data_IF_209702938757
#
_entry.id   IF_209702938757
#
_cell.length_a   1.000
_cell.length_b   1.000
_cell.length_c   1.000
_cell.angle_alpha   90.00
_cell.angle_beta   90.00
_cell.angle_gamma   90.00
#
_symmetry.space_group_name_H-M   'P 1'
#
loop_
_entity.id
_entity.type
_entity.pdbx_description
1 polymer ?
#
# COMPACT_ATOMS: atom_id res chain seq x y z
N UNK A 1 15.29 -4.10 -7.14
CA UNK A 1 13.97 -3.94 -5.98
C UNK A 1 13.00 -4.01 -6.96
N UNK A 2 11.98 -4.05 -6.28
CA UNK A 2 10.37 -5.16 -6.70
C UNK A 2 9.94 -4.01 -8.10
N UNK A 3 10.20 -2.59 -8.09
CA UNK A 3 9.77 -2.05 -8.84
C UNK A 3 10.71 -2.71 -10.63
N UNK A 4 11.96 -2.41 -10.33
CA UNK A 4 12.54 -3.28 -11.19
C UNK A 4 12.38 -4.33 -11.67
N UNK A 5 11.70 -5.43 -10.94
CA UNK A 5 11.22 -6.26 -11.58
C UNK A 5 9.69 -6.08 -11.93
N UNK A 6 9.00 -5.37 -11.38
CA UNK A 6 7.77 -5.41 -12.09
C UNK A 6 8.31 -4.76 -13.88
N UNK A 7 8.85 -3.82 -13.75
CA UNK A 7 9.23 -3.08 -14.86
C UNK A 7 9.42 -4.43 -16.08
N UNK A 8 10.69 -4.96 -15.84
CA UNK A 8 10.87 -6.39 -17.10
C UNK A 8 9.62 -7.30 -16.73
N UNK A 9 9.59 -7.58 -16.30
CA UNK A 9 8.06 -8.53 -16.48
C UNK A 9 7.12 -7.72 -17.73
N UNK A 10 6.53 -6.19 -17.19
CA UNK A 10 5.86 -5.64 -17.64
C UNK A 10 6.04 -5.71 -19.25
N UNK A 11 7.40 -5.19 -19.52
CA UNK A 11 8.29 -5.00 -20.90
C UNK A 11 7.88 -6.68 -21.19
N UNK A 12 8.22 -7.61 -21.02
CA UNK A 12 8.18 -9.54 -21.47
C UNK A 12 6.66 -8.80 -21.87
N UNK A 13 5.73 -8.81 -21.36
CA UNK A 13 4.46 -8.81 -21.24
C UNK A 13 3.05 -8.02 -22.21
N UNK A 14 4.13 -7.41 -22.67
CA UNK A 14 3.66 -5.99 -23.17
C UNK A 14 2.61 -5.55 -22.83
N UNK A 15 2.60 -4.95 -21.14
CA UNK A 15 2.56 -4.28 -20.51
C UNK A 15 3.02 -2.90 -19.98
N UNK A 16 3.61 -1.85 -21.09
CA UNK A 16 4.43 -1.38 -20.89
C UNK A 16 4.31 0.41 -20.77
N UNK A 17 2.60 0.64 -21.19
CA UNK A 17 1.66 1.52 -21.28
C UNK A 17 1.42 2.31 -20.22
N UNK A 18 2.05 2.26 -18.65
CA UNK A 18 1.67 2.67 -17.44
C UNK A 18 1.72 3.92 -17.25
N UNK A 19 1.18 4.60 -16.65
CA UNK A 19 1.08 6.05 -16.24
C UNK A 19 1.16 5.81 -15.17
N UNK A 20 2.39 5.94 -14.31
CA UNK A 20 2.50 5.91 -12.91
C UNK A 20 2.66 7.23 -12.31
N UNK A 21 1.88 7.38 -11.32
CA UNK A 21 1.73 8.65 -10.58
C UNK A 21 2.45 8.14 -9.62
N UNK A 22 3.77 9.69 -9.46
CA UNK A 22 4.47 9.97 -9.05
C UNK A 22 4.25 10.94 -7.80
N UNK A 23 5.52 10.71 -6.83
CA UNK A 23 4.78 11.71 -5.60
C UNK A 23 4.21 13.24 -5.51
N UNK A 24 4.79 13.74 -6.84
CA UNK A 24 4.22 15.23 -7.22
C UNK A 24 3.08 15.11 -7.57
N UNK A 25 2.27 14.07 -8.70
CA UNK A 25 1.40 14.07 -9.40
C UNK A 25 0.10 13.64 -8.08
N UNK A 26 0.51 12.99 -7.00
CA UNK A 26 -0.42 12.49 -6.34
C UNK A 26 -0.72 13.78 -5.07
N UNK A 27 0.26 14.61 -4.86
CA UNK A 27 0.16 15.88 -4.30
C UNK A 27 -0.62 16.57 -4.91
N UNK A 28 -0.58 16.74 -6.06
CA UNK A 28 -1.34 17.70 -7.16
C UNK A 28 -3.14 17.60 -7.02
N UNK A 29 -3.21 15.91 -6.78
CA UNK A 29 -4.63 15.49 -7.05
C UNK A 29 -5.28 15.21 -5.77
N UNK A 30 -4.41 15.27 -4.57
CA UNK A 30 -4.65 15.01 -3.63
C UNK A 30 -5.09 16.76 -3.14
N UNK A 31 -4.93 17.75 -3.33
CA UNK A 31 -4.74 19.09 -2.98
C UNK A 31 -5.77 18.83 -3.97
N UNK A 32 -5.98 18.52 -5.23
CA UNK A 32 -7.33 18.93 -5.99
C UNK A 32 -8.77 17.86 -5.69
N UNK A 33 -8.85 17.03 -4.91
CA UNK A 33 -9.82 16.54 -4.61
C UNK A 33 -9.92 17.12 -2.97
N UNK A 34 -8.88 17.40 -2.24
CA UNK A 34 -9.26 18.20 -1.24
C UNK A 34 -10.41 19.46 -1.31
N UNK A 35 -10.05 20.41 -2.77
CA UNK A 35 -10.49 21.38 -2.88
C UNK A 35 -11.92 21.43 -3.48
N UNK A 36 -12.06 20.42 -4.31
CA UNK A 36 -13.64 19.62 -4.46
C UNK A 36 -14.31 18.95 -3.42
N UNK A 37 -13.88 18.89 -2.43
CA UNK A 37 -14.46 18.49 -1.47
C UNK A 37 -14.76 19.12 -0.23
N UNK A 38 -13.83 20.28 -0.34
CA UNK A 38 -13.89 21.11 0.71
C UNK A 38 -15.51 21.47 1.83
N UNK A 39 -16.58 21.59 1.45
CA UNK A 39 -18.02 21.87 1.96
C UNK A 39 -18.25 20.31 2.37
N UNK A 40 -17.48 19.26 2.13
CA UNK A 40 -18.04 17.77 2.51
C UNK A 40 -16.71 17.51 4.04
N UNK A 41 -15.99 18.08 4.09
CA UNK A 41 -15.09 17.91 4.75
C UNK A 41 -15.94 18.48 6.14
N UNK A 42 -15.61 17.75 7.00
CA UNK A 42 -16.29 17.85 8.79
C UNK A 42 -14.94 18.24 8.95
N UNK A 43 -13.83 17.87 9.82
CA UNK A 43 -12.63 17.96 10.22
C UNK A 43 -11.93 19.31 9.81
N UNK A 44 -11.63 18.56 8.83
CA UNK A 44 -10.07 19.34 7.96
C UNK A 44 -10.53 20.07 6.97
N UNK A 45 -11.91 20.54 6.49
CA UNK A 45 -12.28 21.31 6.16
C UNK A 45 -11.32 23.11 6.31
N UNK A 46 -11.02 22.95 7.50
CA UNK A 46 -10.47 24.54 7.72
C UNK A 46 -8.55 24.19 7.77
N UNK A 47 -8.36 23.12 7.83
CA UNK A 47 -6.96 23.08 7.51
C UNK A 47 -6.56 22.86 5.90
N UNK A 48 -7.02 23.15 5.02
CA UNK A 48 -6.63 22.89 3.27
C UNK A 48 -5.86 23.72 3.12
N UNK A 49 -5.49 25.48 3.90
CA UNK A 49 -4.34 26.67 3.67
C UNK A 49 -2.88 26.31 3.90
N UNK A 50 -3.05 24.72 4.97
CA UNK A 50 -1.77 24.42 5.03
C UNK A 50 -1.24 23.35 4.53
N UNK A 51 0.32 24.26 4.14
CA UNK A 51 0.89 23.71 2.86
C UNK A 51 1.50 22.06 3.79
N UNK A 52 1.62 21.82 4.45
CA UNK A 52 1.84 20.64 5.23
C UNK A 52 0.89 20.00 5.31
N UNK A 53 -0.51 19.81 5.55
CA UNK A 53 -1.63 18.85 5.72
C UNK A 53 -1.97 18.22 4.14
N UNK A 54 -1.40 18.80 3.12
CA UNK A 54 -1.86 17.69 1.72
C UNK A 54 -0.44 17.01 1.93
N UNK A 55 0.76 17.02 2.30
CA UNK A 55 1.35 16.15 2.30
C UNK A 55 1.08 15.10 2.99
N UNK A 56 0.76 15.53 4.47
CA UNK A 56 0.34 14.64 5.72
C UNK A 56 -0.75 13.39 4.80
N UNK A 57 -2.05 13.94 4.06
CA UNK A 57 -2.76 13.10 3.75
C UNK A 57 -2.16 12.58 2.47
N UNK A 58 -1.05 12.86 1.90
CA UNK A 58 -1.24 11.79 0.40
C UNK A 58 -0.28 10.84 1.44
N UNK A 59 0.39 11.28 2.56
CA UNK A 59 1.44 10.15 3.26
C UNK A 59 0.22 8.82 4.13
N UNK A 60 -0.95 8.96 4.62
CA UNK A 60 -2.02 7.89 5.15
C UNK A 60 -2.18 7.67 3.76
N UNK A 61 -2.58 8.44 2.79
CA UNK A 61 -3.17 7.21 1.65
C UNK A 61 -1.92 6.80 0.74
N UNK A 62 -1.07 6.89 0.67
CA UNK A 62 -0.12 6.16 0.60
C UNK A 62 0.26 4.92 1.22
N UNK A 63 0.25 5.05 2.98
CA UNK A 63 0.17 4.12 3.35
C UNK A 63 -0.41 3.00 3.65
N UNK A 64 -2.34 3.40 3.53
CA UNK A 64 -2.84 2.83 2.93
C UNK A 64 -2.92 1.87 2.06
N UNK A 65 -2.68 2.74 0.84
CA UNK A 65 -2.60 1.38 -0.35
C UNK A 65 -1.34 0.73 -0.56
N UNK A 66 0.05 1.42 0.39
CA UNK A 66 0.71 0.02 0.79
C UNK A 66 -0.09 -1.05 1.15
N UNK A 67 -0.66 -1.03 2.58
CA UNK A 67 -0.99 -1.93 3.64
C UNK A 67 -2.40 -2.90 2.79
N UNK A 68 -3.05 -1.82 1.54
CA UNK A 68 -3.69 -2.80 1.36
C UNK A 68 -4.97 -2.47 2.32
N UNK A 69 -5.09 -1.47 2.57
CA UNK A 69 -6.20 -1.12 3.39
C UNK A 69 -7.06 -0.46 2.43
N UNK A 70 -8.36 -1.08 2.29
CA UNK A 70 -9.67 -0.10 1.70
C UNK A 70 -10.40 0.19 2.49
N UNK A 71 -11.13 1.60 1.75
CA UNK A 71 -11.62 2.71 2.41
C UNK A 71 -12.87 2.08 3.65
N UNK A 72 -13.73 0.64 3.19
CA UNK A 72 -14.84 0.22 3.79
C UNK A 72 -14.17 -0.50 5.37
N UNK A 73 -13.15 -0.80 4.26
CA UNK A 73 -12.33 -1.24 6.38
C UNK A 73 -12.05 -0.21 7.08
N UNK A 74 -11.96 0.79 6.99
CA UNK A 74 -11.51 1.95 7.66
C UNK A 74 -12.88 2.73 8.41
N UNK A 75 -14.11 1.93 7.40
CA UNK A 75 -14.72 3.01 7.84
C UNK A 75 -15.68 2.43 9.25
N UNK A 76 -15.62 0.47 9.12
CA UNK A 76 -16.12 -0.03 9.88
C UNK A 76 -15.03 -0.35 11.17
N UNK A 77 -13.50 -0.21 11.18
CA UNK A 77 -12.82 0.36 12.41
C UNK A 77 -13.39 1.57 12.87
N UNK A 78 -13.81 2.88 12.23
CA UNK A 78 -13.97 4.37 12.65
C UNK A 78 -15.56 3.71 13.64
N UNK A 79 -16.77 3.16 12.74
CA UNK A 79 -17.83 2.74 13.82
C UNK A 79 -17.39 1.50 14.52
N UNK A 80 -16.76 0.82 14.72
CA UNK A 80 -16.34 0.01 16.49
C UNK A 80 -15.72 0.86 17.23
N UNK A 81 -14.64 1.93 16.71
CA UNK A 81 -14.30 2.83 18.07
C UNK A 81 -14.87 4.01 18.20
N UNK A 82 -16.13 3.73 17.50
CA UNK A 82 -16.89 5.23 18.73
C UNK A 82 -18.26 4.00 19.20
N UNK A 83 -18.16 2.63 19.39
CA UNK A 83 -18.87 1.93 19.98
C UNK A 83 -18.56 1.40 21.50
N UNK A 84 -17.12 1.43 21.38
CA UNK A 84 -16.34 0.99 22.57
C UNK A 84 -15.91 1.86 23.73
N UNK A 85 -16.31 3.69 23.65
CA UNK A 85 -15.59 4.12 24.04
C UNK A 85 -16.10 5.25 23.94
N UNK A 86 -16.13 6.49 25.27
CA UNK A 86 -16.80 7.63 25.10
C UNK A 86 -16.13 8.22 24.03
N UNK A 87 -15.92 7.71 22.56
CA UNK A 87 -14.56 7.77 21.49
C UNK A 87 -14.94 9.16 20.92
N UNK A 88 -14.20 10.09 20.78
CA UNK A 88 -14.08 11.69 20.68
C UNK A 88 -15.01 11.81 19.18
N UNK A 89 -16.27 12.38 19.04
CA UNK A 89 -16.88 12.68 18.01
C UNK A 89 -15.65 13.38 16.58
N UNK A 90 -14.45 13.65 17.02
CA UNK A 90 -13.51 14.32 16.50
C UNK A 90 -12.96 13.24 16.17
N UNK A 91 -12.52 12.14 16.50
CA UNK A 91 -11.74 11.10 15.86
C UNK A 91 -12.82 10.36 14.55
N UNK A 92 -13.88 10.30 14.87
CA UNK A 92 -14.56 9.92 13.91
C UNK A 92 -14.99 10.86 13.01
N UNK A 93 -15.36 12.07 12.49
CA UNK A 93 -15.32 13.23 11.51
C UNK A 93 -13.62 13.37 11.04
N UNK A 94 -12.26 12.77 11.56
CA UNK A 94 -11.02 12.87 11.25
C UNK A 94 -11.03 11.35 9.89
N UNK A 95 -11.77 10.24 10.66
CA UNK A 95 -12.04 9.26 9.93
C UNK A 95 -12.70 9.31 8.29
N UNK A 96 -13.75 9.54 8.87
CA UNK A 96 -14.54 9.74 7.68
C UNK A 96 -14.15 11.19 6.80
N UNK A 97 -13.73 11.92 6.64
CA UNK A 97 -13.14 12.88 5.96
C UNK A 97 -12.15 12.12 5.20
N UNK A 98 -11.08 11.16 6.12
CA UNK A 98 -9.87 10.64 5.32
C UNK A 98 -10.48 9.39 4.36
N UNK A 99 -11.61 8.88 4.38
CA UNK A 99 -12.25 7.98 3.72
C UNK A 99 -12.99 8.71 2.57
N UNK A 100 -13.62 10.00 2.70
CA UNK A 100 -14.05 10.46 1.42
C UNK A 100 -12.94 10.73 0.60
N UNK A 101 -11.47 11.53 1.39
CA UNK A 101 -10.69 12.25 0.20
C UNK A 101 -10.14 10.40 0.04
N UNK A 102 -10.11 9.31 0.45
CA UNK A 102 -9.25 8.14 -0.01
C UNK A 102 -10.03 7.88 -1.47
N UNK A 103 -11.77 7.73 -1.48
CA UNK A 103 -12.65 7.14 -2.49
C UNK A 103 -12.59 8.27 -3.66
N UNK A 104 -12.25 9.77 -3.23
CA UNK A 104 -12.04 10.43 -4.48
C UNK A 104 -11.09 10.71 -4.88
N UNK A 105 -9.89 10.07 -4.54
CA UNK A 105 -8.56 10.37 -5.17
C UNK A 105 -8.87 8.55 -6.04
N UNK A 106 -8.80 7.68 -5.10
CA UNK A 106 -9.21 6.53 -5.95
C UNK A 106 -9.96 6.23 -7.37
N UNK A 107 -11.07 7.06 -7.58
CA UNK A 107 -11.85 7.54 -8.36
C UNK A 107 -11.33 8.09 -9.45
N UNK A 108 -10.27 9.04 -8.91
CA UNK A 108 -10.24 9.70 -9.92
C UNK A 108 -8.29 9.31 -10.51
N UNK A 109 -7.78 8.43 -9.80
CA UNK A 109 -7.24 7.89 -10.63
C UNK A 109 -7.24 6.54 -11.45
N UNK A 110 -8.13 6.07 -11.14
CA UNK A 110 -8.82 4.48 -11.80
C UNK A 110 -8.91 4.73 -13.13
N UNK A 111 -8.92 5.79 -13.58
CA UNK A 111 -8.83 6.01 -15.03
C UNK A 111 -8.05 6.26 -16.17
N UNK A 112 -6.74 6.94 -15.38
CA UNK A 112 -5.95 6.88 -16.19
C UNK A 112 -4.38 6.72 -15.53
N UNK A 113 -4.36 6.67 -14.47
CA UNK A 113 -2.74 6.65 -13.77
C UNK A 113 -2.78 5.50 -12.46
N UNK A 114 -1.56 4.89 -12.49
CA UNK A 114 -1.22 3.24 -11.17
C UNK A 114 -0.39 4.44 -10.49
N UNK A 115 -0.81 4.10 -9.22
CA UNK A 115 0.30 4.72 -8.17
C UNK A 115 1.72 3.72 -8.07
N UNK A 116 2.86 3.97 -7.25
CA UNK A 116 3.71 3.20 -7.16
C UNK A 116 3.12 1.96 -6.42
N UNK A 117 2.42 1.77 -5.78
CA UNK A 117 1.85 0.90 -4.49
C UNK A 117 1.01 -0.05 -5.34
N UNK A 118 0.38 0.07 -6.23
CA UNK A 118 -0.33 -0.64 -7.00
C UNK A 118 0.45 -1.22 -8.41
N UNK A 119 2.00 -0.59 -8.62
CA UNK A 119 2.42 -1.69 -9.42
C UNK A 119 2.54 -3.18 -9.32
N UNK A 120 2.80 -3.14 -7.91
CA UNK A 120 2.94 -4.42 -7.10
C UNK A 120 1.53 -5.35 -7.48
N UNK A 121 1.34 -4.89 -7.07
CA UNK A 121 -0.35 -5.35 -7.30
C UNK A 121 -0.79 -6.18 -8.43
N UNK A 122 -0.77 -5.05 -9.62
CA UNK A 122 -0.30 -5.57 -11.19
C UNK A 122 0.73 -6.78 -11.56
N UNK A 123 2.27 -6.34 -11.11
CA UNK A 123 2.83 -7.62 -10.84
C UNK A 123 2.30 -8.76 -10.67
N UNK A 124 1.60 -8.61 -9.13
CA UNK A 124 1.00 -10.00 -8.64
C UNK A 124 0.14 -10.32 -9.91
N UNK A 125 -0.63 -9.57 -10.62
CA UNK A 125 -1.41 -10.08 -11.84
C UNK A 125 -0.76 -10.83 -12.73
N UNK A 126 0.03 -10.20 -13.28
CA UNK A 126 0.90 -10.59 -14.48
C UNK A 126 2.27 -11.42 -14.45
N UNK A 127 2.90 -11.78 -13.50
CA UNK A 127 4.06 -12.39 -12.95
C UNK A 127 4.16 -13.82 -13.43
N UNK A 128 3.25 -14.67 -13.72
CA UNK A 128 2.42 -15.73 -13.83
C UNK A 128 2.71 -15.99 -15.63
N UNK A 129 2.15 -14.67 -16.13
CA UNK A 129 2.47 -14.59 -17.79
C UNK A 129 4.21 -14.72 -18.59
N UNK A 130 5.49 -14.53 -17.53
CA UNK A 130 6.48 -14.18 -17.47
C UNK A 130 7.24 -15.36 -17.64
N UNK A 131 7.78 -16.16 -18.58
CA UNK A 131 8.58 -17.40 -19.00
C UNK A 131 10.09 -17.09 -18.63
N UNK A 132 10.52 -15.71 -18.72
CA UNK A 132 11.80 -15.47 -18.06
C UNK A 132 12.03 -15.80 -16.48
N UNK A 133 10.43 -15.19 -15.60
CA UNK A 133 10.64 -15.23 -14.26
C UNK A 133 10.56 -16.93 -13.95
N UNK A 134 9.76 -17.69 -14.68
CA UNK A 134 9.60 -19.08 -14.15
C UNK A 134 10.85 -20.08 -14.19
N UNK A 135 11.62 -19.64 -15.28
CA UNK A 135 13.12 -20.20 -14.98
C UNK A 135 14.49 -19.40 -14.46
N UNK A 136 14.29 -18.49 -13.56
CA UNK A 136 14.74 -17.83 -12.40
C UNK A 136 15.33 -18.29 -11.36
N UNK A 137 15.97 -18.49 -10.53
CA UNK A 137 16.53 -18.11 -9.34
C UNK A 137 16.18 -16.83 -8.75
N UNK A 138 15.64 -16.53 -7.43
CA UNK A 138 15.35 -15.14 -6.87
C UNK A 138 16.18 -14.89 -5.83
N UNK A 139 16.94 -13.90 -5.26
CA UNK A 139 17.24 -13.16 -3.97
C UNK A 139 16.56 -12.74 -3.54
N UNK A 140 16.29 -12.50 -2.74
CA UNK A 140 15.71 -11.40 -1.73
C UNK A 140 16.71 -11.40 -0.55
N UNK A 141 17.19 -10.25 -0.95
CA UNK A 141 18.54 -9.86 0.24
C UNK A 141 18.39 -8.79 0.67
N UNK A 142 18.36 -8.50 2.08
CA UNK A 142 18.71 -7.03 2.80
C UNK A 142 17.38 -6.67 3.24
N UNK A 143 16.15 -7.24 3.47
CA UNK A 143 15.03 -7.14 3.79
C UNK A 143 14.75 -6.87 5.48
N UNK A 144 14.16 -6.01 5.85
CA UNK A 144 13.95 -5.62 7.40
C UNK A 144 12.68 -6.76 7.75
N UNK A 145 11.62 -6.81 6.75
CA UNK A 145 10.15 -7.28 6.71
C UNK A 145 9.41 -6.92 4.91
N UNK A 146 8.33 -7.38 5.06
CA UNK A 146 7.54 -7.50 4.14
C UNK A 146 6.42 -6.72 4.00
N UNK A 147 5.78 -6.13 2.98
CA UNK A 147 4.12 -5.55 3.18
C UNK A 147 3.56 -6.89 2.13
N UNK A 148 2.11 -6.88 3.23
CA UNK A 148 1.32 -7.95 2.86
C UNK A 148 0.95 -8.20 1.27
N UNK A 149 1.28 -7.04 -0.03
CA UNK A 149 1.84 -7.15 -1.08
C UNK A 149 2.34 -8.03 -1.39
N UNK A 150 3.37 -7.89 -0.72
CA UNK A 150 4.59 -8.27 -1.33
C UNK A 150 4.99 -9.51 -0.80
N UNK A 151 4.49 -9.98 0.32
CA UNK A 151 3.89 -11.46 0.86
C UNK A 151 3.06 -12.18 -0.60
N UNK A 152 2.38 -11.65 -1.08
CA UNK A 152 1.49 -12.30 -2.11
C UNK A 152 2.13 -12.35 -3.19
N UNK A 153 3.28 -11.25 -3.78
CA UNK A 153 4.10 -11.75 -4.65
C UNK A 153 5.23 -12.67 -4.57
N UNK A 154 5.47 -13.11 -3.46
CA UNK A 154 6.26 -14.12 -2.85
C UNK A 154 5.65 -15.31 -2.90
N UNK A 155 4.16 -15.47 -2.59
CA UNK A 155 3.51 -16.71 -2.61
C UNK A 155 3.59 -16.66 -4.16
N UNK A 156 3.26 -16.36 -4.82
CA UNK A 156 2.79 -16.14 -6.48
C UNK A 156 4.71 -16.89 -6.74
N UNK A 157 5.72 -15.85 -6.50
CA UNK A 157 7.04 -16.75 -6.96
C UNK A 157 7.57 -18.17 -6.43
N UNK A 158 6.99 -18.47 -5.43
CA UNK A 158 7.34 -19.89 -4.77
C UNK A 158 6.67 -21.07 -5.57
N UNK A 159 5.37 -20.36 -5.95
CA UNK A 159 4.65 -21.61 -6.71
C UNK A 159 5.35 -21.83 -8.48
N UNK A 160 6.16 -20.80 -8.53
CA UNK A 160 6.55 -20.85 -10.17
C UNK A 160 8.10 -20.78 -10.34
N UNK A 161 8.89 -20.11 -9.41
CA UNK A 161 10.12 -20.47 -9.40
C UNK A 161 11.04 -21.68 -8.97
N UNK A 162 12.11 -22.27 -9.71
CA UNK A 162 12.62 -23.35 -8.90
C UNK A 162 13.48 -22.70 -7.78
N UNK A 163 13.89 -22.21 -7.70
CA UNK A 163 14.67 -21.92 -6.35
C UNK A 163 14.22 -19.95 -5.71
N UNK A 164 14.00 -19.80 -4.55
CA UNK A 164 14.24 -18.68 -3.99
C UNK A 164 14.62 -18.65 -2.56
N UNK A 165 15.89 -17.66 -2.76
CA UNK A 165 16.72 -17.63 -1.20
C UNK A 165 15.79 -15.87 -0.82
N UNK A 166 16.02 -16.27 0.64
CA UNK A 166 15.37 -14.81 1.51
C UNK A 166 16.52 -14.49 2.19
N UNK A 167 17.39 -13.51 2.22
CA UNK A 167 18.38 -13.32 3.64
C UNK A 167 17.18 -12.57 4.28
N UNK A 168 17.22 -12.42 5.39
CA UNK A 168 16.42 -11.25 6.56
C UNK A 168 17.74 -10.69 7.23
N UNK A 169 17.38 -9.37 7.98
CA UNK A 169 17.89 -8.75 8.84
C UNK A 169 17.08 -8.86 10.50
N UNK A 170 18.01 -9.60 11.25
CA UNK A 170 17.21 -9.72 12.75
C UNK A 170 17.98 -8.96 13.41
N UNK A 171 17.32 -8.72 14.64
CA UNK A 171 18.52 -8.37 15.66
C UNK A 171 18.63 -9.48 16.48
N UNK A 172 20.08 -9.56 17.25
CA UNK A 172 20.84 -10.52 17.39
C UNK A 172 19.89 -11.17 18.90
N UNK A 173 19.34 -10.18 19.64
CA UNK A 173 18.35 -10.62 20.56
C UNK A 173 17.23 -11.13 20.70
N UNK A 174 16.40 -10.94 19.17
CA UNK A 174 15.05 -11.25 18.82
C UNK A 174 15.11 -13.02 18.50
N UNK A 175 16.68 -13.71 17.99
CA UNK A 175 16.84 -15.03 17.68
C UNK A 175 16.74 -15.74 18.50
N UNK A 176 16.86 -15.18 19.86
CA UNK A 176 16.75 -16.52 21.36
C UNK A 176 15.79 -16.19 21.73
N UNK A 177 14.90 -15.27 21.54
CA UNK A 177 13.50 -15.04 22.14
C UNK A 177 12.35 -15.85 20.71
N UNK A 178 12.74 -16.21 19.64
CA UNK A 178 11.96 -16.72 18.54
C UNK A 178 12.16 -18.20 18.67
N UNK A 179 13.24 -18.88 19.58
CA UNK A 179 13.60 -20.36 19.66
C UNK A 179 12.70 -20.68 20.52
N UNK A 180 12.36 -19.54 22.11
CA UNK A 180 11.81 -19.93 22.76
C UNK A 180 10.61 -20.03 22.61
N UNK A 181 9.56 -19.01 21.70
CA UNK A 181 8.07 -19.00 21.16
C UNK A 181 7.73 -19.97 20.67
N UNK A 182 8.71 -20.86 19.80
CA UNK A 182 8.13 -22.15 19.16
C UNK A 182 7.51 -23.44 20.04
N UNK A 183 8.70 -23.52 21.18
CA UNK A 183 8.73 -24.24 21.88
C UNK A 183 6.97 -25.14 22.58
N UNK A 184 6.82 -23.35 22.74
CA UNK A 184 5.64 -23.15 23.65
C UNK A 184 4.01 -23.23 22.79
N UNK A 185 3.94 -23.76 21.11
CA UNK A 185 3.43 -23.75 20.29
C UNK A 185 3.01 -25.27 19.64
N UNK A 186 3.96 -26.12 20.42
CA UNK A 186 3.58 -27.73 20.39
C UNK A 186 3.39 -28.40 21.68
#
# INVERSE_FOLDING_TARGET
SFERLAYKVFEEVGEDNLEVLDDTGKNLIIKRVLEQNKDRLKYFGSNLSNTGFVSEMKSVISEMLQYDIKPDVMQDAAGAAYSDSEGSAALQYKLDDIVLVYNAFAEYIDKNYITKEEILDKLCSKVTESEKIKNCEIVFDGFTGFTPVQYNLMTILLSMCPKIYVSLTIDASERENSVRGREELF
#
